data_IF_369946074435
#
_entry.id   IF_369946074435
#
_cell.length_a   1.000
_cell.length_b   1.000
_cell.length_c   1.000
_cell.angle_alpha   90.00
_cell.angle_beta   90.00
_cell.angle_gamma   90.00
#
_symmetry.space_group_name_H-M   'P 1'
#
loop_
_entity.id
_entity.type
_entity.pdbx_description
1 polymer ?
#
# COMPACT_ATOMS: atom_id res chain seq x y z
N UNK A 1 12.94 15.95 -24.14
CA UNK A 1 11.84 15.84 -23.59
C UNK A 1 12.50 14.49 -22.72
N UNK A 2 12.20 13.42 -23.36
CA UNK A 2 12.80 12.00 -22.59
C UNK A 2 13.29 11.80 -21.75
N UNK A 3 14.29 12.59 -21.58
CA UNK A 3 15.75 12.74 -20.96
C UNK A 3 15.48 13.71 -19.89
N UNK A 4 14.69 14.70 -20.12
CA UNK A 4 14.01 15.85 -18.79
C UNK A 4 13.40 14.84 -17.74
N UNK A 5 12.27 13.92 -18.72
CA UNK A 5 11.62 13.24 -17.62
C UNK A 5 12.16 12.24 -16.49
N UNK A 6 13.31 11.20 -17.58
CA UNK A 6 13.87 10.88 -16.60
C UNK A 6 14.90 11.22 -15.87
N UNK A 7 15.22 12.76 -15.58
CA UNK A 7 16.14 13.53 -14.77
C UNK A 7 15.30 13.54 -13.65
N UNK A 8 14.47 14.55 -13.97
CA UNK A 8 13.05 14.61 -13.02
C UNK A 8 13.05 13.56 -12.36
N UNK A 9 12.45 12.36 -12.66
CA UNK A 9 11.81 10.99 -11.81
C UNK A 9 13.20 10.80 -10.95
N UNK A 10 14.09 10.53 -11.63
CA UNK A 10 15.03 10.29 -10.75
C UNK A 10 15.47 11.34 -9.83
N UNK A 11 15.51 12.47 -9.94
CA UNK A 11 15.49 13.40 -8.57
C UNK A 11 14.52 13.49 -7.48
N UNK A 12 13.13 13.43 -7.97
CA UNK A 12 12.08 13.02 -7.27
C UNK A 12 12.27 11.46 -6.68
N UNK A 13 12.49 10.82 -7.07
CA UNK A 13 12.90 9.08 -6.36
C UNK A 13 13.93 9.97 -5.51
N UNK A 14 15.12 10.23 -5.85
CA UNK A 14 16.38 10.58 -4.45
C UNK A 14 15.98 11.32 -3.39
N UNK A 15 14.66 12.51 -3.68
CA UNK A 15 14.26 13.14 -2.69
C UNK A 15 13.56 12.70 -1.69
N UNK A 16 12.55 11.87 -2.40
CA UNK A 16 11.88 11.09 -1.32
C UNK A 16 11.77 10.30 -0.45
N UNK A 17 13.57 9.34 -1.22
CA UNK A 17 14.15 8.57 -0.06
C UNK A 17 15.42 9.22 0.66
N UNK A 18 15.14 11.04 1.00
CA UNK A 18 16.15 10.96 1.87
C UNK A 18 17.63 10.94 1.54
N UNK A 19 18.03 10.66 0.37
CA UNK A 19 19.34 9.63 -0.04
C UNK A 19 20.11 10.46 -0.84
N UNK A 20 20.77 11.49 -0.26
CA UNK A 20 22.46 12.41 -0.93
C UNK A 20 23.49 11.19 -1.58
N UNK A 21 23.20 10.71 -2.27
CA UNK A 21 24.42 9.69 -2.28
C UNK A 21 25.44 10.48 -3.60
N UNK A 22 26.87 10.78 -3.10
CA UNK A 22 27.80 11.46 -3.55
C UNK A 22 28.42 10.73 -4.85
N UNK A 23 28.87 9.47 -4.74
CA UNK A 23 29.52 8.41 -5.47
C UNK A 23 28.16 7.96 -6.52
N UNK A 24 28.90 7.96 -7.65
CA UNK A 24 27.93 7.08 -9.23
C UNK A 24 28.05 5.64 -8.92
N UNK A 25 28.96 5.30 -8.68
CA UNK A 25 28.70 3.47 -8.31
C UNK A 25 28.04 3.19 -6.76
N UNK A 26 28.13 3.98 -5.77
CA UNK A 26 27.30 3.62 -4.81
C UNK A 26 26.20 4.31 -4.91
N UNK A 27 25.45 5.12 -5.91
CA UNK A 27 24.31 5.07 -6.80
C UNK A 27 23.53 4.50 -7.10
N UNK A 28 24.12 3.68 -7.79
CA UNK A 28 24.14 2.19 -8.67
C UNK A 28 23.65 0.97 -7.61
N UNK A 29 24.58 0.41 -6.61
CA UNK A 29 24.34 -0.80 -5.92
C UNK A 29 23.49 0.01 -4.68
N UNK A 30 23.40 1.07 -4.37
CA UNK A 30 22.01 1.69 -3.54
C UNK A 30 21.21 1.76 -4.15
N UNK A 31 20.70 1.73 -5.18
CA UNK A 31 19.86 1.44 -6.41
C UNK A 31 18.82 0.29 -6.11
N UNK A 32 19.85 -1.12 -6.21
CA UNK A 32 19.68 -2.41 -6.10
C UNK A 32 19.11 -2.91 -4.68
N UNK A 33 19.40 -2.09 -3.08
CA UNK A 33 19.43 -2.69 -2.01
C UNK A 33 19.10 -1.49 -0.86
N UNK A 34 19.11 -0.50 -1.16
CA UNK A 34 19.16 0.63 0.09
C UNK A 34 17.91 1.57 -0.39
N UNK A 35 17.73 1.68 -2.11
CA UNK A 35 16.44 2.01 -2.51
C UNK A 35 15.40 1.46 -2.06
N UNK A 36 15.38 0.24 -2.35
CA UNK A 36 13.59 -0.32 -2.42
C UNK A 36 13.54 -0.38 -0.86
N UNK A 37 14.56 -0.62 -0.29
CA UNK A 37 14.06 -0.91 1.37
C UNK A 37 13.50 0.65 2.68
N UNK A 38 13.60 2.02 1.47
CA UNK A 38 13.54 3.30 2.33
C UNK A 38 12.62 3.24 1.38
N UNK A 39 12.48 3.39 0.27
CA UNK A 39 10.91 3.43 -0.58
C UNK A 39 9.90 2.64 -0.05
N UNK A 40 10.02 1.44 0.30
CA UNK A 40 8.90 0.32 1.06
C UNK A 40 8.81 0.79 2.42
N UNK A 41 9.67 1.45 2.92
CA UNK A 41 9.43 2.06 4.38
C UNK A 41 8.50 3.35 4.53
N UNK A 42 9.09 4.20 3.82
CA UNK A 42 8.05 5.73 2.73
C UNK A 42 6.60 5.24 2.46
N UNK A 43 6.43 3.91 1.65
CA UNK A 43 5.05 3.37 1.38
C UNK A 43 4.57 2.55 3.02
N UNK A 44 4.95 2.42 3.46
CA UNK A 44 4.81 1.63 4.93
C UNK A 44 4.07 2.41 5.85
N UNK A 45 4.99 3.78 5.87
CA UNK A 45 4.73 4.87 6.99
C UNK A 45 3.17 5.33 5.88
N UNK A 46 2.66 5.91 4.91
CA UNK A 46 1.87 6.52 4.32
C UNK A 46 0.66 5.43 4.06
N UNK A 47 0.67 3.70 3.70
CA UNK A 47 0.22 2.45 4.54
C UNK A 47 -0.76 2.53 6.04
N UNK A 48 0.25 3.11 6.85
CA UNK A 48 -0.39 2.90 8.40
C UNK A 48 -1.02 4.31 8.89
N UNK A 49 -0.70 5.35 8.30
CA UNK A 49 -1.14 6.72 8.43
C UNK A 49 -2.42 6.79 8.86
N UNK A 50 -3.38 5.97 7.85
CA UNK A 50 -4.84 6.08 8.58
C UNK A 50 -5.25 5.15 9.84
N UNK A 51 -3.97 4.48 10.36
CA UNK A 51 -4.49 3.31 11.46
C UNK A 51 -4.83 4.16 12.52
N UNK A 52 -4.33 5.15 13.04
CA UNK A 52 -4.28 5.65 14.37
C UNK A 52 -5.90 6.37 14.65
N UNK A 53 -6.54 6.74 13.18
CA UNK A 53 -7.91 6.99 13.06
C UNK A 53 -8.70 6.26 13.25
N UNK A 54 -8.46 4.97 12.14
CA UNK A 54 -9.13 4.12 12.32
C UNK A 54 -9.38 3.17 13.64
N UNK A 55 -8.05 3.37 14.41
CA UNK A 55 -8.44 2.66 15.49
C UNK A 55 -8.69 3.70 17.03
N UNK A 56 -8.51 5.26 16.49
CA UNK A 56 -9.83 5.72 17.42
C UNK A 56 -10.86 5.97 17.37
N UNK A 57 -11.22 5.54 16.02
CA UNK A 57 -12.76 5.13 15.48
C UNK A 57 -13.03 4.11 16.56
N UNK A 58 -12.70 2.80 16.34
CA UNK A 58 -12.56 1.45 16.91
C UNK A 58 -13.10 1.68 17.99
N UNK A 59 -12.05 2.31 18.91
CA UNK A 59 -11.96 2.40 20.76
C UNK A 59 -13.51 3.50 20.49
N UNK A 60 -13.56 4.18 20.28
CA UNK A 60 -14.91 4.92 20.22
C UNK A 60 -16.31 4.16 20.73
N UNK A 61 -16.13 3.63 19.26
CA UNK A 61 -17.29 2.60 19.26
C UNK A 61 -17.44 1.38 20.36
N UNK A 62 -16.21 0.80 20.33
CA UNK A 62 -16.15 0.27 21.35
C UNK A 62 -16.56 0.29 22.74
N UNK A 63 -16.26 1.41 23.01
CA UNK A 63 -16.70 2.34 24.31
C UNK A 63 -18.07 2.86 24.28
N UNK A 64 -18.19 2.74 23.33
CA UNK A 64 -20.14 3.04 23.21
C UNK A 64 -21.16 2.41 23.06
N UNK A 65 -20.67 1.05 22.86
CA UNK A 65 -20.91 -0.45 22.51
C UNK A 65 -21.23 -1.04 23.80
N UNK A 66 -20.37 -1.39 24.92
CA UNK A 66 -20.04 -1.90 25.91
C UNK A 66 -21.13 -1.26 27.08
N UNK A 67 -21.38 -0.32 27.15
CA UNK A 67 -22.47 0.35 27.76
C UNK A 67 -23.86 -0.38 27.42
N UNK A 68 -24.36 -0.72 26.30
CA UNK A 68 -25.33 -1.14 25.47
C UNK A 68 -25.53 -2.90 25.68
N UNK A 69 -24.07 -3.26 25.57
CA UNK A 69 -23.92 -4.67 25.60
C UNK A 69 -24.22 -5.15 27.54
N UNK A 70 -23.86 -4.26 28.23
CA UNK A 70 -23.94 -4.45 29.38
C UNK A 70 -25.34 -4.20 29.91
N UNK A 71 -26.21 -3.06 29.69
CA UNK A 71 -28.04 -2.89 30.18
C UNK A 71 -28.56 -3.79 28.96
N UNK A 72 -28.28 -4.68 27.91
CA UNK A 72 -29.19 -5.20 27.22
C UNK A 72 -29.37 -6.39 27.92
N UNK A 73 -29.46 -7.03 28.73
CA UNK A 73 -30.34 -8.38 29.90
C UNK A 73 -29.22 -9.82 29.76
N UNK A 74 -29.81 -10.24 30.68
CA UNK A 74 -29.37 -11.48 31.45
C UNK A 74 -28.97 -12.63 30.59
N UNK A 75 -28.78 -12.99 29.46
CA UNK A 75 -28.45 -14.09 28.62
C UNK A 75 -27.00 -13.98 27.67
N UNK A 76 -25.91 -14.95 28.32
CA UNK A 76 -25.27 -14.71 27.34
C UNK A 76 -25.01 -14.73 26.03
N UNK A 77 -25.84 -16.02 25.42
CA UNK A 77 -25.86 -16.02 23.53
C UNK A 77 -25.86 -14.35 23.10
N UNK A 78 -26.94 -14.03 23.18
CA UNK A 78 -27.58 -12.45 22.84
C UNK A 78 -26.34 -11.62 23.30
N UNK A 79 -25.32 -11.87 24.38
CA UNK A 79 -24.14 -10.87 24.64
C UNK A 79 -23.01 -10.82 23.86
N UNK A 80 -23.10 -11.98 23.01
CA UNK A 80 -21.95 -12.46 22.23
C UNK A 80 -22.36 -12.03 20.50
N UNK A 81 -23.34 -12.07 20.38
CA UNK A 81 -24.46 -11.25 19.05
C UNK A 81 -24.17 -10.17 18.83
N UNK A 82 -25.13 -9.11 20.44
CA UNK A 82 -25.07 -8.01 19.73
C UNK A 82 -23.33 -7.28 19.71
N UNK A 83 -22.28 -7.92 20.37
CA UNK A 83 -21.18 -7.64 20.28
C UNK A 83 -20.52 -7.63 18.89
N UNK A 84 -21.14 -8.92 18.22
CA UNK A 84 -20.52 -9.04 16.88
C UNK A 84 -21.22 -8.41 15.80
N UNK A 85 -22.50 -7.71 16.01
CA UNK A 85 -22.81 -6.77 15.73
C UNK A 85 -21.97 -5.19 15.55
N UNK A 86 -21.89 -5.14 17.01
CA UNK A 86 -21.03 -3.67 17.35
C UNK A 86 -19.76 -3.23 17.00
N UNK A 87 -18.82 -4.48 16.45
CA UNK A 87 -17.34 -5.29 15.62
C UNK A 87 -17.99 -4.80 14.31
N UNK A 88 -18.83 -5.26 13.34
CA UNK A 88 -19.33 -5.67 12.18
C UNK A 88 -19.52 -3.89 11.88
N UNK A 89 -20.58 -3.48 12.42
CA UNK A 89 -21.19 -2.13 12.20
C UNK A 89 -19.87 -0.77 12.38
N UNK A 90 -18.90 -1.16 13.32
CA UNK A 90 -17.57 -0.19 13.21
C UNK A 90 -16.58 -0.90 11.83
N UNK A 91 -16.74 -1.80 11.92
CA UNK A 91 -15.61 -2.16 10.19
C UNK A 91 -16.28 -1.62 9.19
N UNK A 92 -17.43 -1.87 9.19
CA UNK A 92 -18.28 -0.80 7.96
C UNK A 92 -17.76 0.64 7.92
N UNK A 93 -18.54 1.26 9.21
CA UNK A 93 -18.19 2.45 9.04
C UNK A 93 -16.45 3.26 9.12
N UNK A 94 -15.44 2.47 9.59
CA UNK A 94 -14.52 2.52 8.95
C UNK A 94 -13.71 2.40 7.84
N UNK A 95 -14.21 1.23 7.33
CA UNK A 95 -14.07 0.96 5.77
C UNK A 95 -15.04 2.00 4.64
N UNK A 96 -15.61 2.45 5.05
CA UNK A 96 -17.23 3.58 4.20
C UNK A 96 -16.42 4.70 5.17
N UNK A 97 -15.49 5.24 5.20
CA UNK A 97 -15.57 6.26 5.93
C UNK A 97 -15.19 7.61 4.62
N UNK A 98 -15.80 8.47 4.83
CA UNK A 98 -15.58 9.73 3.77
C UNK A 98 -14.29 9.99 2.75
N UNK A 99 -14.23 10.14 1.59
CA UNK A 99 -12.46 9.93 1.56
C UNK A 99 -12.15 11.35 1.62
N UNK A 100 -12.58 12.15 1.99
CA UNK A 100 -12.05 13.56 2.77
C UNK A 100 -11.25 13.26 4.23
N UNK A 101 -11.51 11.73 4.47
CA UNK A 101 -10.78 11.82 6.00
C UNK A 101 -9.57 11.33 5.62
N UNK A 102 -9.63 10.57 4.74
CA UNK A 102 -8.42 9.89 4.26
C UNK A 102 -7.22 10.51 3.31
N UNK A 103 -8.02 12.30 2.97
CA UNK A 103 -7.23 13.05 1.51
C UNK A 103 -6.01 13.11 1.79
N UNK A 104 -5.09 13.00 2.98
CA UNK A 104 -3.71 12.57 3.55
C UNK A 104 -2.78 11.69 2.49
N UNK A 105 -3.02 12.34 0.97
CA UNK A 105 -2.29 11.80 -0.09
C UNK A 105 -0.65 11.63 0.48
N UNK A 106 -0.19 11.75 1.77
CA UNK A 106 1.22 11.68 1.38
C UNK A 106 2.47 12.60 0.76
N UNK A 107 1.46 13.81 0.12
CA UNK A 107 2.39 14.70 -0.09
C UNK A 107 2.34 15.86 0.12
N UNK A 108 3.17 16.33 0.72
CA UNK A 108 4.10 17.79 1.31
C UNK A 108 4.41 18.91 0.49
N UNK A 109 3.53 20.02 0.92
CA UNK A 109 3.83 20.97 -0.51
C UNK A 109 5.28 21.57 -0.36
N UNK A 110 6.18 21.05 0.29
CA UNK A 110 7.80 21.09 0.71
C UNK A 110 8.31 20.21 -0.75
N UNK A 111 7.60 19.25 -0.84
CA UNK A 111 8.28 18.21 -2.00
C UNK A 111 7.60 18.60 -2.94
N UNK A 112 6.58 19.55 -3.19
CA UNK A 112 6.14 20.17 -4.81
C UNK A 112 6.98 21.04 -4.90
N UNK A 113 7.23 21.92 -4.36
CA UNK A 113 7.81 22.90 -4.61
C UNK A 113 9.40 22.78 -5.42
N UNK A 114 10.03 21.59 -4.56
CA UNK A 114 11.05 21.26 -4.61
C UNK A 114 11.33 20.09 -6.36
N UNK A 115 10.05 19.70 -6.70
CA UNK A 115 9.96 18.89 -7.80
C UNK A 115 10.02 20.17 -8.62
N UNK A 116 9.40 21.29 -8.60
CA UNK A 116 8.81 22.45 -9.58
C UNK A 116 10.02 22.77 -9.58
N UNK A 117 11.14 23.21 -8.69
CA UNK A 117 12.32 23.68 -9.00
C UNK A 117 13.34 23.13 -10.04
N UNK A 118 12.89 21.22 -10.32
CA UNK A 118 13.65 20.45 -11.00
C UNK A 118 13.38 20.47 -12.14
N UNK A 119 11.86 20.85 -12.64
CA UNK A 119 11.34 21.00 -14.15
C UNK A 119 12.26 22.60 -14.31
N UNK A 120 12.13 23.52 -13.78
CA UNK A 120 12.82 24.84 -14.32
C UNK A 120 14.49 24.47 -14.00
N UNK A 121 15.18 23.55 -13.61
CA UNK A 121 16.28 23.46 -13.95
C UNK A 121 16.85 22.94 -14.86
N UNK A 122 15.73 21.81 -15.70
CA UNK A 122 15.88 20.82 -16.96
C UNK A 122 15.33 21.76 -18.00
N UNK A 123 14.93 22.87 -18.21
CA UNK A 123 14.67 24.31 -19.08
C UNK A 123 13.35 24.27 -19.62
N UNK A 124 12.33 24.20 -18.69
CA UNK A 124 10.84 23.92 -19.14
C UNK A 124 10.15 24.81 -18.99
N UNK A 125 9.52 26.02 -20.16
CA UNK A 125 9.18 27.16 -19.88
C UNK A 125 8.19 27.66 -20.77
N UNK A 126 7.32 26.46 -21.16
CA UNK A 126 6.34 26.48 -22.06
C UNK A 126 5.17 25.52 -21.20
N UNK A 127 3.76 25.84 -21.63
CA UNK A 127 2.81 24.70 -20.92
C UNK A 127 3.09 23.56 -22.02
N UNK A 128 3.33 24.23 -23.22
CA UNK A 128 3.25 22.55 -24.50
C UNK A 128 4.16 22.07 -23.82
N UNK A 129 5.71 22.22 -22.94
CA UNK A 129 6.92 21.44 -22.86
C UNK A 129 6.53 20.20 -21.75
N UNK A 130 5.48 21.26 -20.58
CA UNK A 130 4.67 20.75 -19.62
C UNK A 130 3.97 19.45 -20.33
N UNK A 131 3.19 19.91 -21.27
CA UNK A 131 2.33 18.69 -21.45
C UNK A 131 3.20 18.01 -21.84
N UNK A 132 3.86 17.66 -22.73
CA UNK A 132 4.78 16.90 -23.88
C UNK A 132 5.63 16.14 -22.27
N UNK A 133 5.92 16.59 -21.38
CA UNK A 133 6.34 15.63 -20.35
C UNK A 133 5.27 15.24 -19.53
N UNK A 134 4.13 15.44 -19.16
CA UNK A 134 3.38 14.74 -18.75
C UNK A 134 2.39 13.29 -19.57
N UNK A 135 2.35 13.72 -21.05
CA UNK A 135 2.47 12.47 -21.24
C UNK A 135 3.91 11.26 -21.46
N UNK A 136 4.94 11.50 -21.57
CA UNK A 136 5.51 10.90 -21.22
C UNK A 136 5.85 10.22 -19.35
N UNK A 137 5.72 11.00 -18.69
CA UNK A 137 4.99 10.32 -17.30
C UNK A 137 4.14 9.40 -17.19
N UNK A 138 2.89 10.06 -18.01
CA UNK A 138 1.67 8.56 -18.26
C UNK A 138 2.13 7.38 -18.64
N UNK A 139 3.27 7.33 -19.57
CA UNK A 139 3.75 6.02 -19.97
C UNK A 139 4.20 5.55 -18.80
N UNK A 140 5.18 5.54 -18.27
CA UNK A 140 6.37 5.55 -16.71
C UNK A 140 5.21 5.12 -15.70
N UNK A 141 4.04 5.59 -15.80
CA UNK A 141 3.29 5.71 -14.52
C UNK A 141 2.16 4.34 -14.82
N UNK A 142 1.66 3.93 -16.16
CA UNK A 142 1.19 3.35 -16.53
C UNK A 142 2.26 1.46 -16.65
N UNK A 143 3.20 1.68 -16.59
CA UNK A 143 4.65 1.04 -16.63
C UNK A 143 4.27 0.05 -15.38
N UNK A 144 4.50 0.95 -14.09
CA UNK A 144 4.88 1.09 -12.56
C UNK A 144 3.41 0.53 -12.24
N UNK A 145 2.18 1.16 -12.54
CA UNK A 145 0.58 0.51 -12.00
C UNK A 145 0.68 -1.07 -12.79
N UNK A 146 0.85 -1.51 -14.17
CA UNK A 146 0.35 -2.72 -14.92
C UNK A 146 1.43 -3.81 -14.08
N UNK A 147 3.30 -3.20 -13.63
CA UNK A 147 4.20 -4.14 -12.54
C UNK A 147 3.18 -4.41 -11.13
N UNK A 148 2.84 -3.32 -10.50
CA UNK A 148 1.73 -3.64 -9.45
C UNK A 148 0.97 -4.58 -9.63
N UNK A 149 -0.14 -4.66 -10.72
CA UNK A 149 -1.15 -5.35 -10.72
C UNK A 149 -0.51 -6.77 -10.91
N UNK A 150 0.66 -6.90 -11.90
CA UNK A 150 1.22 -8.19 -11.92
C UNK A 150 1.71 -9.04 -10.71
N UNK A 151 2.22 -8.26 -9.96
CA UNK A 151 2.57 -8.82 -8.61
C UNK A 151 1.18 -9.17 -8.18
N UNK A 152 0.26 -8.50 -7.67
CA UNK A 152 -1.32 -8.71 -6.79
C UNK A 152 -1.79 -10.10 -7.75
N UNK A 153 -1.42 -10.05 -9.10
CA UNK A 153 -1.81 -11.23 -9.59
C UNK A 153 -0.84 -12.78 -9.31
N UNK A 154 -0.01 -12.15 -9.18
CA UNK A 154 1.42 -13.61 -9.25
C UNK A 154 0.61 -14.24 -7.17
N UNK A 155 0.94 -13.23 -6.74
CA UNK A 155 0.37 -13.53 -5.14
C UNK A 155 -0.70 -14.50 -4.87
N UNK A 156 -1.90 -14.06 -5.59
CA UNK A 156 -3.69 -14.52 -5.76
C UNK A 156 -3.29 -16.23 -6.62
N UNK A 157 -1.98 -15.91 -7.44
CA UNK A 157 -2.40 -17.44 -8.54
C UNK A 157 -1.01 -18.37 -7.29
N UNK A 158 -0.41 -17.76 -6.80
CA UNK A 158 0.60 -18.46 -5.61
C UNK A 158 -0.11 -19.02 -4.77
N UNK A 159 -1.23 -18.23 -3.88
CA UNK A 159 -2.06 -18.71 -2.67
C UNK A 159 -3.57 -19.97 -3.63
N UNK A 160 -3.65 -19.62 -4.52
CA UNK A 160 -4.90 -20.51 -5.16
C UNK A 160 -4.33 -21.66 -5.33
N UNK A 161 -2.89 -21.61 -6.26
CA UNK A 161 -2.04 -22.98 -6.14
C UNK A 161 -1.56 -23.40 -4.77
N UNK A 162 -1.51 -23.17 -3.56
CA UNK A 162 -1.04 -23.59 -2.41
C UNK A 162 -2.28 -23.95 -1.81
N UNK A 163 -3.66 -23.05 -2.19
CA UNK A 163 -5.08 -23.70 -1.18
C UNK A 163 -5.51 -25.25 -2.31
N UNK A 164 -5.05 -24.92 -3.55
CA UNK A 164 -5.45 -26.42 -4.25
C UNK A 164 -4.44 -27.74 -3.87
N UNK A 165 -3.07 -27.47 -3.42
CA UNK A 165 -2.38 -28.45 -3.07
C UNK A 165 -2.72 -28.87 -1.55
N UNK A 166 -3.18 -27.77 -0.79
CA UNK A 166 -3.59 -28.36 0.71
C UNK A 166 -4.78 -28.72 0.55
N UNK A 167 -5.82 -28.51 -0.12
CA UNK A 167 -7.10 -29.47 -0.42
C UNK A 167 -6.71 -30.70 -0.80
N UNK A 168 -6.47 -31.23 -1.20
CA UNK A 168 -5.74 -32.37 -2.34
C UNK A 168 -5.07 -32.77 -1.09
N UNK A 169 -4.13 -32.36 -0.30
CA UNK A 169 -3.13 -32.94 0.95
C UNK A 169 -4.56 -33.39 1.57
N UNK A 170 -5.81 -32.70 2.36
CA UNK A 170 -6.45 -32.89 3.17
C UNK A 170 -7.72 -34.25 2.72
N UNK A 171 -7.75 -34.05 1.34
CA UNK A 171 -8.73 -35.11 0.46
C UNK A 171 -8.02 -36.85 0.91
N UNK A 172 -6.76 -36.08 0.80
CA UNK A 172 -5.96 -37.60 1.00
C UNK A 172 -5.82 -38.43 2.29
N UNK A 173 -6.24 -37.33 3.43
CA UNK A 173 -6.13 -37.90 4.77
C UNK A 173 -7.11 -38.19 4.80
N UNK A 174 -8.62 -37.58 4.69
CA UNK A 174 -9.44 -38.10 5.07
C UNK A 174 -10.02 -39.43 3.99
N UNK A 175 -9.83 -39.58 2.87
CA UNK A 175 -9.86 -40.60 2.27
C UNK A 175 -9.12 -41.84 2.28
N UNK A 176 -7.95 -41.51 2.25
CA UNK A 176 -6.68 -42.18 2.75
C UNK A 176 -6.93 -43.55 4.73
N UNK A 177 -7.63 -42.99 4.85
CA UNK A 177 -7.76 -43.54 5.94
C UNK A 177 -6.78 -43.82 7.57
N UNK A 178 -6.25 -42.23 7.29
CA UNK A 178 -5.41 -41.45 8.08
C UNK A 178 -5.68 -41.16 9.67
N UNK A 179 -6.70 -41.42 10.02
CA UNK A 179 -7.71 -40.37 10.75
C UNK A 179 -6.95 -40.36 11.84
N UNK A 180 -6.48 -41.23 12.25
CA UNK A 180 -5.98 -41.21 13.78
C UNK A 180 -4.33 -40.94 14.02
N UNK A 181 -4.18 -40.22 13.14
CA UNK A 181 -2.58 -39.35 12.80
C UNK A 181 -2.68 -38.18 13.02
N UNK A 182 -3.68 -37.67 13.95
CA UNK A 182 -3.51 -36.69 14.87
C UNK A 182 -2.05 -35.47 14.49
N UNK A 183 -0.37 -36.55 14.34
CA UNK A 183 0.52 -35.26 13.86
C UNK A 183 0.55 -34.82 12.65
N UNK A 184 -0.20 -35.73 11.59
CA UNK A 184 0.05 -35.46 9.88
C UNK A 184 -1.29 -34.02 9.65
N UNK A 185 -2.47 -33.75 10.96
CA UNK A 185 -3.42 -32.75 10.67
C UNK A 185 -2.58 -31.31 11.39
N UNK A 186 -1.93 -31.36 12.76
CA UNK A 186 -1.07 -30.54 13.04
C UNK A 186 -0.36 -30.05 12.29
N UNK A 187 0.54 -30.93 11.39
CA UNK A 187 1.41 -30.25 10.12
C UNK A 187 0.46 -29.07 9.31
N UNK A 188 -0.30 -30.16 8.99
CA UNK A 188 -1.14 -29.30 7.70
C UNK A 188 -1.65 -27.79 8.34
N UNK A 189 -2.01 -27.86 9.49
CA UNK A 189 -2.38 -26.66 9.81
C UNK A 189 -2.00 -25.70 10.42
N UNK A 190 -0.64 -26.02 10.85
CA UNK A 190 1.00 -24.80 10.67
C UNK A 190 1.06 -24.83 9.80
N UNK A 191 1.36 -25.30 8.36
CA UNK A 191 1.60 -24.91 6.83
C UNK A 191 0.36 -23.98 6.39
N UNK A 192 -0.74 -24.04 7.03
CA UNK A 192 -1.38 -23.36 6.37
C UNK A 192 -1.68 -21.57 7.30
N UNK A 193 -1.18 -21.72 8.54
CA UNK A 193 -1.09 -20.62 9.11
C UNK A 193 0.45 -19.97 8.83
N UNK A 194 1.28 -20.62 8.38
CA UNK A 194 2.65 -20.06 7.69
C UNK A 194 2.51 -19.66 6.51
N UNK A 195 1.73 -20.45 5.57
CA UNK A 195 1.07 -19.74 4.32
C UNK A 195 0.36 -18.60 4.30
N UNK A 196 -0.46 -18.68 4.68
CA UNK A 196 -1.36 -17.39 5.15
C UNK A 196 -0.69 -15.84 5.73
N UNK A 197 0.34 -15.97 6.88
CA UNK A 197 1.25 -14.81 7.13
C UNK A 197 1.91 -14.49 6.17
N UNK A 198 2.60 -15.55 5.59
CA UNK A 198 3.57 -15.02 4.11
C UNK A 198 3.21 -14.66 2.87
N UNK A 199 1.42 -14.95 2.82
CA UNK A 199 0.81 -14.21 2.11
C UNK A 199 0.44 -12.87 2.57
N UNK A 200 0.15 -12.63 3.53
CA UNK A 200 -0.07 -11.19 4.27
C UNK A 200 0.87 -10.47 3.94
N UNK A 201 2.18 -11.23 4.73
CA UNK A 201 3.35 -10.50 4.27
C UNK A 201 3.72 -9.76 3.21
N UNK A 202 3.43 -10.83 2.08
CA UNK A 202 3.33 -10.31 0.56
C UNK A 202 2.67 -8.95 0.01
N UNK A 203 1.48 -9.38 0.44
CA UNK A 203 0.17 -8.62 0.00
C UNK A 203 0.63 -6.96 1.16
N UNK A 204 1.09 -7.13 1.97
CA UNK A 204 1.71 -5.53 2.66
C UNK A 204 2.86 -4.86 1.96
N UNK A 205 3.98 -5.91 1.50
CA UNK A 205 5.13 -5.57 0.66
C UNK A 205 4.34 -4.72 -0.64
N UNK A 206 3.65 -5.36 -1.00
CA UNK A 206 2.80 -4.77 -2.74
C UNK A 206 2.67 -3.54 -2.12
N UNK A 207 1.58 -3.71 -1.33
CA UNK A 207 0.53 -2.07 -1.19
C UNK A 207 1.26 -1.37 -0.36
N UNK A 208 2.50 -1.61 0.27
CA UNK A 208 3.98 -0.34 0.58
C UNK A 208 4.12 -0.15 -0.79
N UNK A 209 4.89 -0.65 -1.46
CA UNK A 209 4.97 -0.48 -2.75
C UNK A 209 4.37 0.30 -3.81
N UNK A 210 3.29 -0.22 -3.58
CA UNK A 210 2.24 0.61 -4.37
C UNK A 210 1.89 2.39 -3.86
N UNK A 211 2.12 2.47 -2.26
CA UNK A 211 2.09 3.53 -1.66
C UNK A 211 2.70 4.35 -2.12
N UNK A 212 3.99 4.23 -2.04
CA UNK A 212 5.34 4.83 -2.14
C UNK A 212 5.49 5.05 -3.66
N UNK A 213 4.84 4.63 -4.69
CA UNK A 213 5.03 4.76 -6.51
C UNK A 213 3.90 6.09 -6.52
N UNK A 214 2.53 5.78 -5.71
CA UNK A 214 1.29 6.87 -5.50
C UNK A 214 2.15 7.83 -5.28
N UNK A 215 3.12 8.23 -4.24
CA UNK A 215 3.12 9.19 -3.41
C UNK A 215 4.24 9.83 -4.66
N UNK A 216 5.08 9.15 -4.86
CA UNK A 216 5.85 9.65 -6.04
C UNK A 216 4.96 9.76 -7.55
N UNK A 217 4.09 9.38 -7.83
CA UNK A 217 3.03 9.48 -8.95
C UNK A 217 2.44 11.22 -8.69
N UNK A 218 1.96 11.28 -7.66
CA UNK A 218 1.03 12.56 -7.30
C UNK A 218 1.91 13.83 -7.16
N UNK A 219 3.16 13.88 -6.55
CA UNK A 219 3.75 14.82 -6.16
C UNK A 219 4.48 14.97 -7.92
N UNK A 220 4.79 14.59 -8.63
CA UNK A 220 5.07 15.08 -9.77
C UNK A 220 3.88 15.82 -10.57
N UNK A 221 2.72 14.98 -10.40
CA UNK A 221 1.31 15.40 -11.29
C UNK A 221 1.18 17.26 -10.26
N UNK A 222 1.49 16.86 -9.44
CA UNK A 222 0.59 18.13 -8.66
C UNK A 222 1.94 19.32 -9.02
N UNK A 223 3.26 19.07 -8.86
CA UNK A 223 4.52 19.94 -9.66
C UNK A 223 4.09 20.57 -11.19
N UNK A 224 3.50 19.33 -12.05
CA UNK A 224 3.36 19.53 -13.14
C UNK A 224 1.90 20.55 -13.03
N UNK A 225 1.15 20.98 -12.44
CA UNK A 225 0.29 21.59 -12.29
C UNK A 225 0.61 22.56 -11.75
N UNK A 226 1.53 23.05 -11.41
CA UNK A 226 1.81 24.01 -10.20
C UNK A 226 2.62 24.89 -11.41
N UNK A 227 3.54 24.07 -11.85
CA UNK A 227 4.45 24.73 -12.62
C UNK A 227 3.43 25.47 -14.17
N UNK A 228 2.49 24.80 -14.89
CA UNK A 228 1.22 25.34 -15.56
C UNK A 228 0.81 26.41 -15.21
N UNK A 229 0.51 26.39 -13.65
CA UNK A 229 0.27 27.70 -13.02
C UNK A 229 0.69 28.70 -12.53
N UNK A 230 2.02 28.68 -12.46
CA UNK A 230 3.15 29.41 -12.65
C UNK A 230 3.67 30.20 -13.88
N UNK A 231 3.82 29.37 -15.22
CA UNK A 231 3.45 29.87 -16.46
C UNK A 231 2.35 30.60 -17.36
N UNK A 232 1.18 30.39 -16.41
CA UNK A 232 0.30 31.20 -16.90
C UNK A 232 -0.11 32.72 -16.47
N UNK A 233 0.42 32.93 -15.15
CA UNK A 233 0.38 33.76 -14.51
C UNK A 233 1.59 34.99 -15.65
#
# INVERSE_FOLDING_TARGET
MFNAAQSVLDKTESLLVNQKFKNRIMKRLGKFVGHPFSFLMLGMDNLFKPLPMMSAVFFGFMIVSMPAVYFLQDNPDTRHVIFYIACLVTFIVTIFALPSTFSMSGVQDEDVDIVTSYFCGEGIETVSDVELLEQNFEFVFQRIYSRIKFYQIAIGTLWAFYMYYFNFGVMLWVKGGMKEDTSLMGDHLFSLICALLLTLLSFTIVLAYKRANERLIKTIQFACVQVKYDLAE
#
